data_IF_265633599056
#
_entry.id   IF_265633599056
#
_cell.length_a   1.000
_cell.length_b   1.000
_cell.length_c   1.000
_cell.angle_alpha   90.00
_cell.angle_beta   90.00
_cell.angle_gamma   90.00
#
_symmetry.space_group_name_H-M   'P 1'
#
loop_
_entity.id
_entity.type
_entity.pdbx_description
1 polymer ?
#
# COMPACT_ATOMS: atom_id res chain seq x y z
N UNK A 1 -33.84 9.97 -17.95
CA UNK A 1 -33.77 8.88 -16.06
C UNK A 1 -32.19 8.45 -15.85
N UNK A 2 -31.47 8.60 -15.84
CA UNK A 2 -29.94 7.81 -15.03
C UNK A 2 -29.35 7.40 -15.82
N UNK A 3 -27.87 7.79 -16.50
CA UNK A 3 -27.08 7.39 -17.00
C UNK A 3 -25.95 7.79 -15.87
N UNK A 4 -25.73 6.94 -14.69
CA UNK A 4 -25.21 7.66 -13.46
C UNK A 4 -24.40 6.52 -12.62
N UNK A 5 -24.37 5.00 -13.55
CA UNK A 5 -23.74 4.00 -12.99
C UNK A 5 -22.64 3.39 -13.19
N UNK A 6 -21.88 3.94 -14.60
CA UNK A 6 -20.89 3.39 -15.18
C UNK A 6 -19.71 4.51 -14.98
N UNK A 7 -19.61 5.35 -14.65
CA UNK A 7 -18.26 6.49 -14.66
C UNK A 7 -17.74 6.44 -13.02
N UNK A 8 -18.91 5.93 -12.06
CA UNK A 8 -18.46 5.65 -10.92
C UNK A 8 -17.76 4.26 -10.71
N UNK A 9 -17.97 3.28 -11.72
CA UNK A 9 -17.16 2.04 -11.44
C UNK A 9 -15.84 2.54 -12.07
N UNK A 10 -15.16 3.27 -13.12
CA UNK A 10 -13.75 4.40 -13.17
C UNK A 10 -13.54 4.85 -13.07
N UNK A 11 -14.57 5.80 -11.94
CA UNK A 11 -13.70 6.56 -11.01
C UNK A 11 -13.01 6.13 -9.51
N UNK A 12 -13.85 4.76 -9.42
CA UNK A 12 -13.64 4.20 -7.88
C UNK A 12 -11.84 4.11 -7.66
N UNK A 13 -11.84 5.40 -6.75
CA UNK A 13 -10.01 4.80 -6.03
C UNK A 13 -9.66 4.37 -4.87
N UNK A 14 -9.03 3.68 -5.04
CA UNK A 14 -8.68 2.87 -4.14
C UNK A 14 -8.42 3.13 -2.55
N UNK A 15 -9.37 3.00 -1.33
CA UNK A 15 -9.08 3.84 -0.32
C UNK A 15 -7.91 2.78 0.69
N UNK A 16 -7.11 3.43 1.01
CA UNK A 16 -5.92 2.56 2.15
C UNK A 16 -6.13 3.17 3.58
N UNK A 17 -6.43 1.63 4.44
CA UNK A 17 -6.54 2.05 5.70
C UNK A 17 -5.16 1.32 6.38
N UNK A 18 -4.04 1.83 7.20
CA UNK A 18 -3.23 1.67 7.86
C UNK A 18 -3.90 0.41 9.04
N UNK A 19 -2.96 -0.37 8.93
CA UNK A 19 -3.27 -2.13 9.46
C UNK A 19 -2.19 -1.80 10.53
N UNK A 20 -3.17 -1.05 12.25
CA UNK A 20 -1.28 -0.95 12.63
C UNK A 20 -0.79 -2.15 13.68
N UNK A 21 -1.63 -3.19 13.46
CA UNK A 21 -1.71 -4.56 14.39
C UNK A 21 -0.58 -5.98 13.37
N UNK A 22 -0.40 -5.49 12.41
CA UNK A 22 0.58 -6.29 11.59
C UNK A 22 2.43 -5.81 12.35
N UNK A 23 2.82 -6.80 12.65
CA UNK A 23 3.72 -6.97 13.15
C UNK A 23 5.13 -7.19 11.90
N UNK A 24 6.10 -6.38 11.67
CA UNK A 24 6.80 -7.55 10.99
C UNK A 24 8.00 -7.73 11.58
N UNK A 25 7.76 -9.07 11.33
CA UNK A 25 9.04 -9.85 12.31
C UNK A 25 10.07 -10.41 11.48
N UNK A 26 10.22 -10.02 9.93
CA UNK A 26 11.57 -10.32 9.19
C UNK A 26 12.14 -8.73 9.43
N UNK A 27 11.80 -7.60 10.17
CA UNK A 27 12.89 -6.58 10.68
C UNK A 27 13.34 -6.77 11.92
N UNK A 28 12.87 -8.02 12.96
CA UNK A 28 13.65 -8.29 13.78
C UNK A 28 14.52 -9.54 13.85
N UNK A 29 14.85 -10.00 12.04
CA UNK A 29 15.32 -11.27 11.80
C UNK A 29 16.66 -10.81 11.99
N UNK A 30 17.89 -11.67 12.49
CA UNK A 30 19.02 -11.70 12.51
C UNK A 30 20.07 -11.63 10.94
N UNK A 31 19.07 -12.12 9.95
CA UNK A 31 20.18 -12.47 8.97
C UNK A 31 19.72 -10.92 8.23
N UNK A 32 18.37 -10.66 8.18
CA UNK A 32 17.69 -9.62 7.39
C UNK A 32 18.49 -8.06 8.17
N UNK A 33 18.73 -8.02 9.67
CA UNK A 33 19.12 -7.32 10.44
C UNK A 33 21.00 -6.66 9.76
N UNK A 34 21.23 -7.90 9.82
CA UNK A 34 22.79 -8.06 9.02
C UNK A 34 22.51 -7.15 7.77
N UNK A 35 21.83 -7.80 6.97
CA UNK A 35 22.13 -7.12 5.75
C UNK A 35 21.64 -6.07 5.98
N UNK A 36 20.94 -5.30 6.72
CA UNK A 36 20.34 -4.05 6.62
C UNK A 36 21.54 -2.97 7.28
N UNK A 37 22.01 -3.58 8.62
CA UNK A 37 23.09 -3.03 8.64
C UNK A 37 24.38 -2.70 7.74
N UNK A 38 24.94 -3.57 6.87
CA UNK A 38 25.64 -3.95 5.99
C UNK A 38 25.39 -2.86 4.69
N UNK A 39 24.32 -2.33 4.41
CA UNK A 39 23.81 -1.68 3.39
C UNK A 39 23.77 -0.37 4.20
N UNK A 40 23.80 -0.25 5.60
CA UNK A 40 23.34 1.55 5.90
C UNK A 40 22.05 1.34 6.15
N UNK A 41 21.40 0.83 6.21
CA UNK A 41 19.80 0.57 6.25
C UNK A 41 19.20 0.62 7.06
N UNK A 42 20.08 -0.43 8.38
CA UNK A 42 19.46 0.02 9.45
C UNK A 42 18.67 0.87 9.97
N UNK A 43 17.39 1.17 10.68
CA UNK A 43 16.60 2.46 11.01
C UNK A 43 16.16 3.23 10.22
N UNK A 44 16.86 2.96 9.16
CA UNK A 44 15.95 3.96 7.63
C UNK A 44 14.87 3.50 7.58
N UNK A 45 14.33 2.41 7.27
CA UNK A 45 13.54 1.91 6.69
C UNK A 45 12.42 1.46 7.95
N UNK A 46 11.38 2.00 7.01
CA UNK A 46 9.97 1.60 8.29
C UNK A 46 9.06 0.65 7.07
N UNK A 47 8.36 -0.27 7.88
CA UNK A 47 7.43 -1.02 7.21
C UNK A 47 5.68 -0.95 7.53
N UNK A 48 4.76 -0.65 6.70
CA UNK A 48 3.94 -0.06 6.76
C UNK A 48 3.28 -1.06 6.13
N UNK A 49 1.81 -1.80 6.79
CA UNK A 49 0.67 -2.17 5.82
C UNK A 49 -0.67 -1.42 6.33
N UNK A 50 -1.37 -2.10 4.87
CA UNK A 50 -2.88 -1.27 4.33
C UNK A 50 -3.70 -1.90 3.84
N UNK A 51 -4.78 -2.30 4.41
CA UNK A 51 -5.75 -2.34 3.88
C UNK A 51 -6.36 -1.79 2.87
N UNK A 52 -6.86 -2.57 1.77
CA UNK A 52 -7.63 -1.46 0.27
C UNK A 52 -9.28 -2.50 0.42
N UNK A 53 -10.10 -1.59 -0.02
CA UNK A 53 -11.56 -1.81 -0.01
C UNK A 53 -12.15 -2.49 -1.62
N UNK A 54 -11.35 -2.53 -2.65
CA UNK A 54 -11.65 -2.84 -3.78
C UNK A 54 -10.63 -3.84 -4.98
N UNK A 55 -11.40 -4.52 -5.15
CA UNK A 55 -10.58 -5.86 -5.94
C UNK A 55 -9.79 -5.13 -6.77
N UNK A 56 -8.15 -5.41 -6.77
CA UNK A 56 -7.31 -5.74 -8.07
C UNK A 56 -7.31 -5.96 -8.48
N UNK A 57 -7.02 -5.27 -9.68
CA UNK A 57 -7.15 -6.02 -11.39
C UNK A 57 -5.90 -5.44 -11.60
N UNK A 58 -5.19 -6.10 -12.33
CA UNK A 58 -3.60 -6.29 -13.27
C UNK A 58 -3.57 -4.94 -14.35
N UNK A 59 -5.23 -4.65 -14.90
CA UNK A 59 -5.06 -3.31 -15.94
C UNK A 59 -5.15 -2.28 -15.17
N UNK A 60 -5.35 -2.23 -14.04
CA UNK A 60 -5.63 -0.88 -13.20
C UNK A 60 -4.50 -0.59 -12.44
N UNK A 61 -3.19 -1.23 -12.16
CA UNK A 61 -1.87 -1.43 -11.31
C UNK A 61 -1.53 0.54 -11.35
N UNK A 62 -1.80 1.19 -12.42
CA UNK A 62 -1.48 2.41 -12.70
C UNK A 62 -2.17 3.17 -11.82
N UNK A 63 -3.59 3.21 -11.87
CA UNK A 63 -4.39 3.64 -10.75
C UNK A 63 -4.52 3.26 -9.10
N UNK A 64 -3.97 2.05 -9.35
CA UNK A 64 -4.14 1.57 -7.78
C UNK A 64 -2.62 2.38 -7.12
N UNK A 65 -1.42 2.27 -7.56
CA UNK A 65 -0.23 2.71 -7.22
C UNK A 65 -0.69 4.87 -6.97
N UNK A 66 -1.37 4.99 -7.78
CA UNK A 66 -1.52 6.38 -7.97
C UNK A 66 -2.26 6.98 -6.79
N UNK A 67 -3.71 6.00 -6.57
CA UNK A 67 -4.56 6.18 -5.30
C UNK A 67 -3.72 6.25 -4.33
N UNK A 68 -2.41 5.48 -3.86
CA UNK A 68 -1.57 4.42 -2.76
C UNK A 68 -0.92 6.14 -2.46
N UNK A 69 0.16 6.65 -3.31
CA UNK A 69 0.70 7.68 -3.02
C UNK A 69 -0.07 8.83 -3.36
N UNK A 70 -1.47 9.29 -3.67
CA UNK A 70 -2.17 10.33 -3.02
C UNK A 70 -1.67 10.88 -2.33
N UNK A 71 -1.64 12.12 -1.70
CA UNK A 71 -2.24 12.70 -0.70
C UNK A 71 -3.45 12.79 0.03
N UNK A 72 -4.34 12.51 1.30
CA UNK A 72 -5.47 12.61 1.65
C UNK A 72 -5.14 14.04 1.56
N UNK A 73 -6.06 15.05 0.93
CA UNK A 73 -6.65 16.24 0.84
C UNK A 73 -7.17 16.10 2.70
#
# INVERSE_FOLDING_TARGET
MAAEGDEFRFARTFSFSPLPMKKFSFLQDKNTLALLMKWSMLGRISAHSYSFDNNFCPHSSERFALSFFRDPE
#
